data_IF_553958905527
#
_entry.id   IF_553958905527
#
_cell.length_a   1.000
_cell.length_b   1.000
_cell.length_c   1.000
_cell.angle_alpha   90.00
_cell.angle_beta   90.00
_cell.angle_gamma   90.00
#
_symmetry.space_group_name_H-M   'P 1'
#
loop_
_entity.id
_entity.type
_entity.pdbx_description
1 polymer ?
#
# COMPACT_ATOMS: atom_id res chain seq x y z
N UNK A 1 -18.71 61.01 -58.61
CA UNK A 1 -19.09 60.17 -59.94
C UNK A 1 -18.23 58.85 -59.63
N UNK A 2 -18.14 57.76 -58.52
CA UNK A 2 -18.26 56.87 -58.35
C UNK A 2 -18.29 55.73 -59.41
N UNK A 3 -17.71 54.88 -59.22
CA UNK A 3 -17.70 53.49 -59.70
C UNK A 3 -16.77 52.45 -58.22
N UNK A 4 -16.81 51.82 -57.60
CA UNK A 4 -17.59 50.33 -57.33
C UNK A 4 -16.62 49.22 -57.27
N UNK A 5 -16.64 48.71 -56.06
CA UNK A 5 -16.10 47.30 -55.47
C UNK A 5 -16.29 46.37 -56.01
N UNK A 6 -15.65 45.20 -56.25
CA UNK A 6 -15.98 43.94 -56.39
C UNK A 6 -14.93 43.09 -55.32
N UNK A 7 -15.02 42.49 -54.23
CA UNK A 7 -14.61 41.74 -53.46
C UNK A 7 -15.23 40.57 -53.00
N UNK A 8 -14.83 39.38 -53.90
CA UNK A 8 -15.03 38.34 -53.71
C UNK A 8 -15.05 37.73 -52.43
N UNK A 9 -16.27 37.02 -51.84
CA UNK A 9 -16.40 36.68 -50.58
C UNK A 9 -16.44 35.35 -51.00
N UNK A 10 -14.60 34.37 -50.38
CA UNK A 10 -14.64 33.01 -50.44
C UNK A 10 -15.44 32.97 -48.59
N UNK A 11 -16.78 32.07 -48.93
CA UNK A 11 -17.41 31.10 -48.09
C UNK A 11 -16.22 30.31 -47.40
N UNK A 12 -15.36 29.94 -46.64
CA UNK A 12 -14.97 28.77 -45.87
C UNK A 12 -16.07 28.13 -44.83
N UNK A 13 -16.77 27.34 -45.98
CA UNK A 13 -17.51 26.37 -44.82
C UNK A 13 -16.45 25.29 -43.64
N UNK A 14 -16.30 25.87 -42.51
CA UNK A 14 -15.69 25.25 -41.39
C UNK A 14 -16.48 24.00 -41.29
N UNK A 15 -16.32 22.97 -41.50
CA UNK A 15 -17.23 21.46 -41.16
C UNK A 15 -16.44 21.01 -39.63
N UNK A 16 -17.52 21.50 -38.76
CA UNK A 16 -16.98 20.51 -37.59
C UNK A 16 -17.10 19.23 -37.65
N UNK A 17 -15.58 18.65 -37.42
CA UNK A 17 -15.74 17.19 -37.37
C UNK A 17 -15.93 17.14 -35.73
N UNK A 18 -16.91 16.52 -35.81
CA UNK A 18 -17.11 15.46 -34.46
C UNK A 18 -16.86 14.31 -34.36
N UNK A 19 -15.32 14.37 -33.72
CA UNK A 19 -14.59 13.05 -33.16
C UNK A 19 -15.06 12.49 -32.14
N UNK A 20 -16.28 11.81 -32.92
CA UNK A 20 -17.16 10.76 -31.95
C UNK A 20 -15.77 9.80 -31.52
N UNK A 21 -15.38 9.87 -30.04
CA UNK A 21 -14.58 9.10 -29.21
C UNK A 21 -15.54 7.75 -29.37
N UNK A 22 -14.74 6.77 -30.58
CA UNK A 22 -15.36 5.62 -30.53
C UNK A 22 -14.41 4.82 -29.27
N UNK A 23 -14.90 4.87 -28.08
CA UNK A 23 -14.21 4.48 -26.51
C UNK A 23 -13.84 2.75 -26.93
N UNK A 24 -12.65 2.50 -27.76
CA UNK A 24 -12.35 0.98 -28.21
C UNK A 24 -12.04 0.50 -27.05
N UNK A 25 -13.03 -0.95 -27.07
CA UNK A 25 -13.02 -1.58 -26.47
C UNK A 25 -11.83 -2.36 -26.14
N UNK A 26 -11.38 -1.79 -24.88
CA UNK A 26 -10.13 -2.80 -24.18
C UNK A 26 -10.39 -4.08 -23.67
N UNK A 27 -9.61 -5.19 -23.78
CA UNK A 27 -9.61 -6.26 -22.51
C UNK A 27 -9.29 -6.43 -21.09
N UNK A 28 -8.41 -5.13 -20.82
CA UNK A 28 -8.37 -4.61 -19.63
C UNK A 28 -9.34 -4.06 -18.87
N UNK A 29 -10.13 -5.31 -18.25
CA UNK A 29 -10.90 -4.81 -17.35
C UNK A 29 -11.25 -3.55 -16.56
N UNK A 30 -12.22 -2.42 -16.52
CA UNK A 30 -12.53 -1.07 -16.34
C UNK A 30 -12.69 -1.02 -15.47
N UNK A 31 -12.98 -2.06 -14.56
CA UNK A 31 -13.41 -2.66 -12.70
C UNK A 31 -11.75 -2.32 -12.02
N UNK A 32 -10.83 -2.72 -12.70
CA UNK A 32 -9.49 -3.06 -12.38
C UNK A 32 -8.99 -1.53 -11.87
N UNK A 33 -9.29 -0.19 -12.20
CA UNK A 33 -9.11 1.03 -12.53
C UNK A 33 -9.91 1.58 -10.43
N UNK A 34 -11.03 0.99 -10.55
CA UNK A 34 -12.00 1.16 -9.34
C UNK A 34 -11.98 0.37 -8.40
N UNK A 35 -12.04 -0.74 -8.63
CA UNK A 35 -12.09 -1.91 -7.18
C UNK A 35 -10.73 -1.84 -6.69
N UNK A 36 -10.50 -2.68 -5.48
CA UNK A 36 -9.41 -3.50 -5.04
C UNK A 36 -9.56 -5.09 -4.98
N UNK A 37 -8.10 -5.24 -5.26
CA UNK A 37 -8.35 -6.82 -6.15
C UNK A 37 -7.45 -7.11 -4.63
N UNK A 38 -7.88 -8.69 -4.20
CA UNK A 38 -6.71 -9.63 -3.15
C UNK A 38 -6.28 -9.49 -4.63
N UNK A 39 -4.98 -10.28 -4.31
CA UNK A 39 -4.09 -11.37 -5.28
C UNK A 39 -3.54 -12.54 -4.67
N UNK A 40 -2.98 -13.40 -5.20
CA UNK A 40 -2.22 -14.43 -4.71
C UNK A 40 -0.44 -14.71 -5.45
N UNK A 41 -0.29 -15.83 -4.93
CA UNK A 41 0.82 -16.07 -5.63
C UNK A 41 1.43 -16.04 -7.17
N UNK A 42 0.17 -16.40 -8.00
CA UNK A 42 0.12 -16.12 -9.20
C UNK A 42 0.61 -14.67 -9.97
N UNK A 43 0.24 -13.75 -9.04
CA UNK A 43 0.32 -12.88 -9.05
C UNK A 43 1.87 -11.93 -8.25
N UNK A 44 2.42 -12.47 -7.68
CA UNK A 44 3.69 -11.73 -6.71
C UNK A 44 4.72 -11.12 -7.34
N UNK A 45 5.36 -11.89 -8.93
CA UNK A 45 6.17 -11.05 -9.33
C UNK A 45 6.04 -9.53 -9.75
N UNK A 46 5.12 -9.13 -10.40
CA UNK A 46 4.48 -8.29 -11.02
C UNK A 46 3.89 -7.37 -9.72
N UNK A 47 3.55 -7.97 -8.64
CA UNK A 47 3.36 -7.02 -7.75
C UNK A 47 4.43 -6.42 -6.92
N UNK A 48 5.92 -7.17 -6.76
CA UNK A 48 6.57 -7.19 -6.30
C UNK A 48 7.08 -6.11 -6.84
N UNK A 49 7.52 -6.37 -8.24
CA UNK A 49 8.21 -5.24 -9.16
C UNK A 49 7.10 -3.64 -9.05
N UNK A 50 6.39 -3.82 -9.26
CA UNK A 50 5.56 -2.42 -8.27
C UNK A 50 5.43 -1.87 -7.37
N UNK A 51 5.91 -2.88 -6.39
CA UNK A 51 6.24 -2.15 -4.90
C UNK A 51 8.05 -1.97 -5.39
N UNK A 52 8.66 -2.65 -6.05
CA UNK A 52 10.29 -2.00 -6.57
C UNK A 52 10.33 -0.54 -6.89
N UNK A 53 9.14 -0.49 -7.93
CA UNK A 53 9.48 0.80 -8.73
C UNK A 53 8.70 2.06 -7.60
N UNK A 54 7.83 1.82 -6.47
CA UNK A 54 7.12 2.73 -5.72
C UNK A 54 8.10 3.10 -4.55
N UNK A 55 9.14 2.28 -3.97
CA UNK A 55 9.92 2.22 -3.14
C UNK A 55 11.65 2.66 -4.02
N UNK A 56 11.81 2.52 -5.00
CA UNK A 56 12.99 3.05 -5.55
C UNK A 56 14.36 3.56 -5.29
N UNK A 57 13.71 4.52 -4.13
CA UNK A 57 13.97 5.72 -3.71
C UNK A 57 14.00 5.88 -2.12
N UNK A 58 13.25 5.04 -1.74
CA UNK A 58 12.94 4.72 -0.19
C UNK A 58 13.99 4.53 0.55
N UNK A 59 14.34 5.34 1.83
CA UNK A 59 15.41 5.20 2.52
C UNK A 59 15.78 4.23 3.13
N UNK A 60 14.89 3.58 3.76
CA UNK A 60 14.81 1.87 4.13
C UNK A 60 15.27 1.10 2.77
N UNK A 61 14.94 1.02 1.96
CA UNK A 61 15.75 0.32 0.88
C UNK A 61 16.91 0.56 0.56
N UNK A 62 17.26 1.87 0.72
CA UNK A 62 18.77 2.39 0.09
C UNK A 62 19.49 1.60 1.47
N UNK A 63 19.02 1.81 2.99
CA UNK A 63 19.85 2.15 3.41
C UNK A 63 20.19 0.24 3.92
N UNK A 64 18.86 -0.67 3.62
CA UNK A 64 19.69 -1.88 3.30
C UNK A 64 20.38 -2.12 2.05
N UNK A 65 20.47 -1.51 0.96
CA UNK A 65 21.47 -1.67 -0.33
C UNK A 65 22.98 -1.34 -0.06
N UNK A 66 22.94 -0.24 0.39
CA UNK A 66 24.32 0.65 0.46
C UNK A 66 24.68 0.49 1.57
N UNK A 67 26.00 0.90 1.39
CA UNK A 67 27.19 0.94 2.65
C UNK A 67 28.31 -0.62 2.71
N UNK A 68 29.35 -0.65 2.81
CA UNK A 68 30.09 -1.63 3.00
C UNK A 68 30.54 -2.44 1.68
N UNK A 69 30.40 -3.66 1.58
CA UNK A 69 30.25 -4.16 0.14
C UNK A 69 29.39 -3.78 -0.84
N UNK A 70 28.53 -3.58 -0.41
CA UNK A 70 27.50 -2.88 -1.08
C UNK A 70 27.72 -1.82 -1.84
N UNK A 71 28.28 -1.28 -1.63
CA UNK A 71 29.02 0.22 -2.44
C UNK A 71 30.11 -0.31 -3.88
N UNK A 72 30.53 -1.86 -3.66
CA UNK A 72 30.90 -1.91 -5.20
C UNK A 72 30.37 -2.92 -5.98
N UNK A 73 28.80 -2.89 -6.11
CA UNK A 73 27.96 -3.44 -6.61
C UNK A 73 27.18 -2.26 -7.70
N UNK A 74 26.82 -2.39 -8.51
CA UNK A 74 26.63 -1.92 -10.08
C UNK A 74 24.87 -1.46 -9.40
N UNK A 75 24.55 -0.43 -9.95
CA UNK A 75 23.09 0.19 -9.90
C UNK A 75 22.13 -1.21 -10.27
N UNK A 76 22.43 -1.85 -11.51
CA UNK A 76 21.77 -2.94 -11.67
C UNK A 76 21.59 -4.01 -11.66
N UNK A 77 22.91 -4.55 -10.38
CA UNK A 77 22.93 -5.41 -9.47
C UNK A 77 21.80 -4.96 -7.98
N UNK A 78 22.04 -4.00 -7.48
CA UNK A 78 21.04 -3.12 -6.56
C UNK A 78 19.41 -3.18 -6.56
N UNK A 79 19.50 -2.55 -8.26
CA UNK A 79 18.24 -2.98 -8.51
C UNK A 79 17.28 -4.62 -8.63
N UNK A 80 18.20 -4.97 -8.90
CA UNK A 80 17.99 -7.06 -9.46
C UNK A 80 17.19 -7.49 -7.80
N UNK A 81 18.83 -6.64 -6.52
CA UNK A 81 18.21 -7.44 -5.18
C UNK A 81 17.14 -6.63 -4.20
N UNK A 82 17.04 -5.65 -4.92
CA UNK A 82 15.86 -4.73 -4.41
C UNK A 82 14.27 -5.35 -5.03
N UNK A 83 13.70 -5.77 -6.64
CA UNK A 83 13.01 -6.42 -7.28
C UNK A 83 12.81 -7.22 -6.44
N UNK A 84 14.03 -8.79 -6.19
CA UNK A 84 13.52 -9.90 -5.74
C UNK A 84 13.24 -9.92 -3.96
N UNK A 85 13.99 -8.37 -2.94
CA UNK A 85 13.17 -8.14 -1.58
C UNK A 85 12.08 -8.05 -1.55
N UNK A 86 11.16 -7.21 -3.01
CA UNK A 86 10.07 -7.16 -3.08
C UNK A 86 9.35 -7.73 -3.59
N UNK A 87 9.46 -9.00 -4.06
CA UNK A 87 8.94 -10.10 -4.42
C UNK A 87 9.10 -10.94 -3.36
N UNK A 88 9.73 -11.72 -2.51
CA UNK A 88 10.01 -12.17 -1.49
C UNK A 88 8.89 -11.46 -0.24
N UNK A 89 8.96 -10.22 -0.12
CA UNK A 89 7.99 -9.67 0.88
C UNK A 89 6.31 -9.76 0.49
N UNK A 90 6.37 -9.74 -1.51
CA UNK A 90 4.42 -9.77 -1.29
C UNK A 90 4.71 -11.52 -1.48
N UNK A 91 5.59 -12.45 -1.51
CA UNK A 91 5.35 -13.82 -1.47
C UNK A 91 5.11 -14.27 -0.27
N UNK A 92 5.37 -13.46 0.88
CA UNK A 92 5.36 -14.07 2.38
C UNK A 92 4.17 -13.57 2.89
N UNK A 93 3.26 -12.24 2.54
CA UNK A 93 2.31 -11.92 2.43
C UNK A 93 0.92 -12.65 1.43
N UNK A 94 1.28 -13.39 0.56
CA UNK A 94 0.38 -14.21 -0.11
C UNK A 94 0.32 -15.42 0.65
N UNK A 95 1.44 -15.97 1.41
CA UNK A 95 1.21 -16.74 2.55
C UNK A 95 0.74 -16.50 3.55
N UNK A 96 0.59 -15.74 4.28
CA UNK A 96 0.63 -15.71 5.96
C UNK A 96 -0.42 -14.05 5.88
N UNK A 97 -0.76 -13.35 4.96
CA UNK A 97 -1.08 -12.34 5.01
C UNK A 97 -2.33 -11.76 4.27
N UNK A 98 -2.61 -10.25 3.74
CA UNK A 98 -3.52 -10.23 2.72
C UNK A 98 -2.64 -8.92 2.13
N UNK A 99 -2.95 -9.46 0.71
CA UNK A 99 -2.10 -8.36 -0.31
C UNK A 99 -2.93 -8.16 -1.41
N UNK A 100 -2.81 -6.68 -1.64
CA UNK A 100 -4.20 -6.25 -2.38
C UNK A 100 -3.74 -5.01 -3.16
N UNK A 101 -4.41 -4.82 -4.26
CA UNK A 101 -3.93 -4.37 -5.65
C UNK A 101 -4.96 -3.28 -6.45
N UNK A 102 -4.65 -2.61 -7.06
CA UNK A 102 -5.39 -1.84 -7.88
C UNK A 102 -4.41 -0.83 -8.81
N UNK A 103 -5.70 -0.81 -9.77
CA UNK A 103 -5.01 -0.37 -11.47
C UNK A 103 -4.43 -1.63 -11.94
N UNK A 104 -4.90 -1.55 -13.53
CA UNK A 104 -4.36 -2.28 -14.67
C UNK A 104 -2.92 -3.02 -14.56
N UNK A 105 -1.99 -2.28 -14.28
CA UNK A 105 -0.63 -3.14 -14.12
C UNK A 105 -0.18 -2.90 -12.62
N UNK A 106 -1.17 -3.58 -11.82
CA UNK A 106 -0.74 -3.13 -10.52
C UNK A 106 -0.27 -2.02 -9.93
N UNK A 107 -1.06 -1.04 -10.30
CA UNK A 107 -0.78 0.18 -10.27
C UNK A 107 -0.11 0.89 -8.79
N UNK A 108 -0.70 0.43 -7.66
CA UNK A 108 -0.67 0.21 -6.79
C UNK A 108 -1.00 -0.90 -6.21
N UNK A 109 -0.08 -0.75 -4.76
CA UNK A 109 0.18 -2.63 -4.07
C UNK A 109 -0.08 -2.48 -2.50
N UNK A 110 -0.58 -2.64 -2.04
CA UNK A 110 -0.40 -2.61 -0.20
C UNK A 110 -0.47 -4.09 0.27
N UNK A 111 0.61 -4.22 1.43
CA UNK A 111 0.55 -5.80 2.18
C UNK A 111 0.17 -4.86 3.77
N UNK A 112 -0.42 -6.57 3.67
CA UNK A 112 -1.19 -6.32 5.04
C UNK A 112 -0.83 -7.25 6.24
N UNK A 113 -0.59 -7.53 7.39
CA UNK A 113 -0.59 -8.63 8.05
C UNK A 113 -2.15 -8.82 9.20
N UNK A 114 -2.97 -9.55 8.57
CA UNK A 114 -3.87 -9.76 9.86
C UNK A 114 -3.83 -9.98 11.32
N UNK A 115 -4.70 -9.47 12.17
CA UNK A 115 -4.50 -10.33 13.40
C UNK A 115 -4.09 -11.18 14.04
N UNK A 116 -3.13 -11.85 14.56
CA UNK A 116 -2.58 -13.22 15.09
C UNK A 116 -1.87 -14.23 13.93
N UNK A 117 -1.96 -13.09 12.75
CA UNK A 117 -0.64 -13.90 11.95
C UNK A 117 0.36 -12.74 12.42
N UNK A 118 1.71 -14.17 11.81
CA UNK A 118 3.07 -14.03 11.83
C UNK A 118 3.94 -14.20 10.65
N UNK A 119 5.05 -14.00 10.25
CA UNK A 119 5.86 -13.98 8.80
C UNK A 119 6.86 -14.91 9.18
N UNK A 120 6.92 -15.34 10.48
CA UNK A 120 8.12 -15.91 11.35
C UNK A 120 8.39 -17.74 11.30
N UNK A 121 7.16 -17.75 10.81
CA UNK A 121 6.88 -19.35 10.63
C UNK A 121 7.65 -19.57 9.52
N UNK A 122 8.49 -21.12 9.79
CA UNK A 122 9.46 -21.87 8.96
C UNK A 122 9.16 -21.95 7.71
N UNK A 123 7.48 -22.45 7.11
CA UNK A 123 7.15 -22.43 6.19
C UNK A 123 6.78 -21.19 4.96
N UNK A 124 6.52 -20.38 5.77
CA UNK A 124 6.39 -18.83 4.81
C UNK A 124 7.75 -18.12 4.49
N UNK A 125 8.58 -18.64 5.61
CA UNK A 125 9.89 -18.59 5.40
C UNK A 125 10.90 -18.60 3.93
N UNK A 126 10.31 -20.79 4.36
CA UNK A 126 11.24 -20.91 3.16
C UNK A 126 10.77 -20.49 1.44
N UNK A 127 9.23 -20.82 1.31
CA UNK A 127 8.03 -20.95 0.46
C UNK A 127 8.48 -19.63 -0.40
N UNK A 128 8.64 -18.31 0.48
CA UNK A 128 8.77 -16.95 0.21
C UNK A 128 10.09 -16.41 -0.74
N UNK A 129 10.88 -17.30 -0.15
CA UNK A 129 12.62 -17.25 -0.13
C UNK A 129 12.73 -16.20 0.76
N UNK A 130 11.97 -15.57 1.62
CA UNK A 130 13.21 -14.51 2.71
C UNK A 130 14.42 -15.25 3.23
N UNK A 131 14.52 -16.07 3.55
CA UNK A 131 15.75 -17.34 3.80
C UNK A 131 16.92 -16.27 2.73
N UNK A 132 16.49 -16.47 1.81
CA UNK A 132 17.50 -16.15 0.64
C UNK A 132 18.66 -14.93 0.86
N UNK A 133 17.70 -14.30 1.75
CA UNK A 133 18.42 -12.68 2.08
C UNK A 133 19.55 -12.49 2.34
N UNK A 134 19.42 -13.47 3.33
CA UNK A 134 20.99 -14.18 4.51
C UNK A 134 22.19 -13.88 3.89
N UNK A 135 21.85 -14.36 2.72
CA UNK A 135 23.41 -15.03 1.42
C UNK A 135 23.34 -14.06 0.27
N UNK A 136 22.18 -12.88 -0.14
CA UNK A 136 22.37 -11.74 -1.21
C UNK A 136 22.63 -11.10 -0.72
N UNK A 137 22.39 -10.43 0.50
CA UNK A 137 22.65 -9.12 1.68
C UNK A 137 24.34 -9.33 0.96
N UNK A 138 24.52 -7.93 0.90
CA UNK A 138 26.08 -7.74 1.70
C UNK A 138 26.28 -7.62 3.29
N UNK A 139 27.34 -7.72 3.32
CA UNK A 139 27.92 -8.48 4.95
C UNK A 139 27.23 -7.34 5.45
N UNK A 140 27.15 -5.62 5.22
CA UNK A 140 26.52 -4.67 6.22
C UNK A 140 24.94 -5.11 5.96
N UNK A 141 24.19 -4.94 5.31
CA UNK A 141 22.88 -4.51 4.53
C UNK A 141 22.29 -6.03 5.64
N UNK A 142 23.57 -7.08 5.59
CA UNK A 142 22.72 -8.03 6.23
C UNK A 142 22.43 -7.44 7.97
N UNK A 143 23.44 -7.22 8.66
CA UNK A 143 23.36 -6.65 9.97
C UNK A 143 22.32 -6.01 10.03
N UNK A 144 22.43 -5.10 9.18
CA UNK A 144 21.27 -3.66 9.41
C UNK A 144 19.79 -4.60 9.45
N UNK A 145 19.76 -5.23 8.47
CA UNK A 145 18.33 -6.28 8.40
C UNK A 145 18.44 -7.17 9.59
N UNK A 146 19.16 -7.61 10.07
CA UNK A 146 18.71 -8.74 11.14
C UNK A 146 19.31 -8.62 13.05
N UNK A 147 20.24 -7.74 12.87
CA UNK A 147 20.38 -7.00 13.93
C UNK A 147 19.69 -5.75 14.67
N UNK A 148 19.23 -5.00 13.54
CA UNK A 148 18.89 -3.39 13.63
C UNK A 148 17.45 -3.29 13.58
N UNK A 149 17.32 -3.40 12.25
CA UNK A 149 15.31 -3.28 11.78
C UNK A 149 14.47 -4.34 12.16
N UNK A 150 14.66 -5.47 11.93
CA UNK A 150 14.09 -6.77 12.42
C UNK A 150 13.37 -6.89 13.73
N UNK A 151 14.77 -6.81 14.95
CA UNK A 151 14.92 -6.47 16.42
C UNK A 151 13.93 -5.26 16.55
N UNK A 152 14.17 -4.20 16.39
CA UNK A 152 13.88 -2.44 16.28
C UNK A 152 11.87 -2.67 15.91
N UNK A 153 11.91 -3.11 15.22
CA UNK A 153 10.62 -3.10 14.75
C UNK A 153 9.59 -4.06 15.32
N UNK A 154 10.24 -5.21 15.79
CA UNK A 154 9.48 -6.26 16.63
C UNK A 154 9.40 -5.75 18.14
N UNK A 155 9.82 -4.94 18.67
CA UNK A 155 10.03 -4.78 19.96
C UNK A 155 9.04 -3.11 19.98
N UNK A 156 9.37 -2.18 19.06
CA UNK A 156 8.64 -1.02 19.15
C UNK A 156 7.10 -1.54 18.71
N UNK A 157 6.85 -2.61 17.43
CA UNK A 157 5.61 -2.80 17.39
C UNK A 157 4.86 -3.49 18.65
N UNK A 158 5.34 -4.53 19.81
CA UNK A 158 4.57 -4.85 20.85
C UNK A 158 4.87 -3.61 22.21
N UNK A 159 5.75 -2.87 21.95
CA UNK A 159 5.73 -1.49 22.91
C UNK A 159 4.51 -0.72 22.79
N UNK A 160 3.88 -0.85 21.48
CA UNK A 160 2.83 0.26 20.96
C UNK A 160 1.36 -0.73 20.46
N UNK A 161 1.76 -1.79 20.81
CA UNK A 161 0.17 -2.47 20.42
C UNK A 161 0.03 -3.33 21.50
N UNK A 162 1.21 -3.89 22.19
CA UNK A 162 1.03 -4.63 23.55
C UNK A 162 0.25 -5.59 22.70
N UNK A 163 -0.74 -6.54 23.69
CA UNK A 163 -1.23 -8.16 23.80
C UNK A 163 -2.80 -7.52 22.74
N UNK A 164 -2.83 -6.32 22.31
CA UNK A 164 -3.65 -6.03 21.15
C UNK A 164 -3.54 -6.32 19.82
N UNK A 165 -5.21 -6.97 19.20
CA UNK A 165 -5.12 -7.52 18.31
C UNK A 165 -5.47 -6.37 17.25
N UNK A 166 -4.73 -6.39 16.03
CA UNK A 166 -4.56 -4.86 14.67
C UNK A 166 -4.37 -5.79 13.44
N UNK A 167 -4.05 -4.74 12.44
CA UNK A 167 -4.18 -4.96 11.18
C UNK A 167 -2.89 -4.38 11.22
N UNK A 168 -1.32 -5.02 10.66
CA UNK A 168 -0.56 -4.20 10.37
C UNK A 168 -0.18 -3.90 8.63
N UNK A 169 -0.40 -2.56 8.34
CA UNK A 169 0.46 -2.43 7.15
C UNK A 169 2.15 -2.22 7.03
N UNK A 170 2.09 -3.48 6.75
CA UNK A 170 3.92 -3.79 6.31
C UNK A 170 4.19 -2.36 5.02
N UNK A 171 4.14 -2.85 3.92
CA UNK A 171 4.34 -1.61 2.72
C UNK A 171 2.71 -1.44 1.78
N UNK A 172 3.04 -0.28 1.73
CA UNK A 172 2.12 0.06 0.43
C UNK A 172 2.68 1.58 -0.51
N UNK A 173 2.45 0.77 -1.66
CA UNK A 173 3.02 1.72 -2.37
C UNK A 173 2.27 2.26 -3.74
N UNK A 174 2.73 3.30 -4.77
CA UNK A 174 2.18 3.47 -5.80
C UNK A 174 3.09 3.83 -7.11
N UNK A 175 3.34 2.84 -8.16
CA UNK A 175 4.09 3.80 -9.20
C UNK A 175 3.76 5.15 -9.36
N UNK A 176 5.16 5.43 -9.40
CA UNK A 176 5.52 6.64 -10.56
C UNK A 176 3.99 7.21 -11.25
N UNK A 177 4.16 6.59 -12.32
CA UNK A 177 3.13 6.70 -13.46
C UNK A 177 1.98 6.69 -13.14
N UNK A 178 1.70 6.15 -12.02
CA UNK A 178 0.32 6.14 -11.62
C UNK A 178 -0.29 6.72 -10.26
N UNK A 179 0.59 7.60 -9.92
CA UNK A 179 0.67 8.93 -8.41
C UNK A 179 -1.04 9.74 -8.80
N UNK A 180 -1.15 10.39 -7.99
CA UNK A 180 -2.10 11.30 -8.38
C UNK A 180 -3.53 10.67 -8.09
N UNK A 181 -4.03 9.31 -8.79
CA UNK A 181 -5.42 8.63 -8.97
C UNK A 181 -6.07 8.53 -7.54
N UNK A 182 -5.55 8.26 -6.43
CA UNK A 182 -6.16 8.51 -5.53
C UNK A 182 -6.21 6.74 -4.86
N UNK A 183 -5.15 5.98 -5.50
CA UNK A 183 -5.45 4.39 -5.51
C UNK A 183 -4.56 3.83 -3.98
N UNK A 184 -3.67 4.57 -3.38
CA UNK A 184 -3.32 4.43 -2.20
C UNK A 184 -4.48 4.24 -1.27
N UNK A 185 -5.11 5.93 -1.37
CA UNK A 185 -6.06 5.78 -0.51
C UNK A 185 -7.49 4.68 -0.72
N UNK A 186 -8.05 4.15 -1.80
CA UNK A 186 -9.05 3.11 -1.93
C UNK A 186 -7.91 1.90 -1.10
N UNK A 187 -6.49 1.99 -1.35
CA UNK A 187 -6.04 0.41 -0.74
C UNK A 187 -6.62 0.50 0.86
N UNK A 188 -6.26 1.87 1.47
CA UNK A 188 -6.38 1.63 2.85
C UNK A 188 -7.84 2.04 3.10
N UNK A 189 -8.50 2.78 2.58
CA UNK A 189 -10.14 2.85 3.04
C UNK A 189 -10.53 1.25 2.75
N UNK A 190 -10.56 0.51 1.82
CA UNK A 190 -11.09 -1.05 2.08
C UNK A 190 -10.67 -1.85 3.13
N UNK A 191 -9.40 -1.73 3.71
CA UNK A 191 -8.95 -2.42 4.48
C UNK A 191 -9.41 -1.62 6.18
N UNK A 192 -9.22 -0.71 5.69
CA UNK A 192 -10.01 0.38 7.27
C UNK A 192 -11.74 -0.13 7.21
N UNK A 193 -12.46 -0.03 6.75
CA UNK A 193 -13.36 -0.45 6.65
C UNK A 193 -13.62 -2.33 7.17
N UNK A 194 -12.67 -2.74 7.15
CA UNK A 194 -12.89 -4.56 7.69
C UNK A 194 -12.63 -4.33 9.10
N UNK A 195 -11.21 -3.38 9.19
CA UNK A 195 -10.55 -3.27 10.81
C UNK A 195 -11.76 -3.12 11.18
N UNK A 196 -12.84 -1.85 10.57
CA UNK A 196 -13.43 -0.61 11.88
C UNK A 196 -14.73 -2.44 11.97
N UNK A 197 -14.90 -3.30 10.77
CA UNK A 197 -16.33 -4.11 11.44
C UNK A 197 -16.05 -4.90 12.16
N UNK A 198 -14.60 -5.39 12.45
CA UNK A 198 -13.84 -6.22 12.75
C UNK A 198 -13.80 -5.33 14.48
N UNK A 199 -14.07 -4.04 14.88
CA UNK A 199 -13.34 -3.95 15.60
C UNK A 199 -12.07 -3.81 16.29
N UNK A 200 -10.48 -3.69 15.07
CA UNK A 200 -9.30 -3.88 15.38
C UNK A 200 -8.56 -2.18 14.96
N UNK A 201 -7.68 -2.34 15.60
CA UNK A 201 -6.80 -0.96 15.33
C UNK A 201 -6.45 -1.62 14.04
N UNK A 202 -5.01 -0.68 13.82
CA UNK A 202 -4.55 -0.48 12.67
C UNK A 202 -3.03 0.01 12.92
N UNK A 203 -1.81 -0.74 12.73
CA UNK A 203 -0.72 -0.13 13.39
C UNK A 203 0.06 0.23 11.69
N UNK A 204 0.95 0.81 11.36
CA UNK A 204 1.75 1.41 10.68
C UNK A 204 3.45 1.78 10.99
N UNK A 205 4.18 1.57 10.24
CA UNK A 205 5.66 2.45 10.20
C UNK A 205 6.07 3.24 8.90
N UNK A 206 6.28 4.63 9.12
CA UNK A 206 6.41 5.41 7.86
C UNK A 206 7.64 5.75 7.93
N UNK A 207 8.47 5.70 6.33
CA UNK A 207 9.45 5.87 6.66
C UNK A 207 9.94 7.46 6.05
N UNK A 208 8.78 8.40 5.51
CA UNK A 208 9.02 9.61 5.61
C UNK A 208 7.93 10.73 6.47
N UNK A 209 8.99 11.61 6.81
CA UNK A 209 7.97 12.30 7.83
C UNK A 209 6.35 13.32 7.01
N UNK A 210 6.51 13.45 5.98
CA UNK A 210 5.78 13.99 4.88
C UNK A 210 4.90 13.13 4.44
N UNK A 211 4.31 11.65 4.52
CA UNK A 211 3.45 10.68 5.32
C UNK A 211 2.46 10.67 6.21
N UNK A 212 3.14 11.80 7.38
CA UNK A 212 2.54 11.70 8.33
C UNK A 212 0.81 12.41 7.93
N UNK A 213 1.27 13.48 7.85
CA UNK A 213 -0.15 13.95 7.51
C UNK A 213 -0.82 13.51 6.27
N UNK A 214 -0.58 12.70 5.76
CA UNK A 214 -1.35 11.64 4.54
C UNK A 214 -2.32 10.67 5.19
N UNK A 215 -1.22 10.02 6.23
CA UNK A 215 -2.06 9.10 7.01
C UNK A 215 -3.06 9.83 8.06
N UNK A 216 -2.74 10.85 8.38
CA UNK A 216 -3.49 11.46 9.61
C UNK A 216 -5.17 11.77 8.76
N UNK A 217 -5.25 12.02 7.52
CA UNK A 217 -6.47 11.79 6.54
C UNK A 217 -7.13 10.35 7.03
N UNK A 218 -6.24 9.14 7.18
CA UNK A 218 -7.54 7.93 7.40
C UNK A 218 -8.04 7.66 8.68
N UNK A 219 -7.58 9.01 9.76
CA UNK A 219 -7.45 8.29 11.31
C UNK A 219 -6.37 7.69 11.66
N UNK A 220 -5.21 7.50 11.55
CA UNK A 220 -3.99 7.35 12.14
C UNK A 220 -3.42 8.28 12.80
N UNK A 221 -2.85 7.83 14.08
CA UNK A 221 -2.78 8.84 14.83
C UNK A 221 -1.27 8.42 15.26
N UNK A 222 -0.18 9.66 14.98
CA UNK A 222 1.73 9.68 15.12
C UNK A 222 1.50 9.25 16.87
N UNK A 223 2.40 8.22 16.77
CA UNK A 223 2.98 7.47 18.33
C UNK A 223 3.98 8.20 18.78
N UNK A 224 5.18 7.61 17.82
CA UNK A 224 6.11 7.97 18.09
C UNK A 224 7.40 7.69 17.25
N UNK A 225 8.37 7.94 17.45
CA UNK A 225 9.91 8.06 16.41
C UNK A 225 10.64 7.22 17.07
N UNK A 226 11.40 6.27 16.02
CA UNK A 226 12.41 5.37 15.86
C UNK A 226 13.25 5.89 14.81
N UNK A 227 14.33 5.36 15.12
CA UNK A 227 15.31 5.69 13.83
C UNK A 227 16.59 4.44 13.88
N UNK A 228 16.89 3.83 12.57
CA UNK A 228 18.21 3.04 12.43
C UNK A 228 19.58 3.65 12.07
N UNK A 229 20.17 3.54 13.03
CA UNK A 229 21.15 4.23 13.35
C UNK A 229 22.82 3.98 12.66
N UNK A 230 23.16 2.50 12.68
CA UNK A 230 24.11 2.04 11.96
C UNK A 230 24.46 2.77 10.57
N UNK A 231 23.86 3.51 10.10
CA UNK A 231 24.33 3.78 8.42
C UNK A 231 25.06 5.60 8.45
N UNK A 232 25.63 5.76 7.62
CA UNK A 232 26.09 7.40 7.71
C UNK A 232 24.95 8.18 8.45
N UNK A 233 23.58 7.77 7.87
CA UNK A 233 22.88 8.77 8.03
C UNK A 233 21.52 8.19 8.99
N UNK A 234 20.87 8.52 9.96
CA UNK A 234 19.75 8.15 10.80
C UNK A 234 18.69 7.62 9.52
N UNK A 235 17.65 6.55 9.38
CA UNK A 235 16.52 6.73 8.85
C UNK A 235 15.26 6.61 9.85
N UNK A 236 14.28 7.65 10.11
CA UNK A 236 13.77 7.60 11.22
C UNK A 236 12.33 6.79 10.19
N UNK A 237 11.80 6.23 11.35
CA UNK A 237 10.58 5.80 11.11
C UNK A 237 9.41 6.36 12.33
N UNK A 238 8.27 6.72 11.51
CA UNK A 238 7.48 7.08 12.08
C UNK A 238 5.99 6.14 12.63
N UNK A 239 5.88 5.78 13.86
CA UNK A 239 4.90 4.83 14.39
C UNK A 239 3.77 5.30 14.19
N UNK A 240 2.37 4.86 13.34
CA UNK A 240 1.13 5.77 13.83
C UNK A 240 -0.05 4.12 13.92
N UNK A 241 -0.99 4.79 14.66
CA UNK A 241 -1.58 3.86 14.91
C UNK A 241 -3.58 4.82 14.62
N UNK A 242 -4.22 3.56 14.05
CA UNK A 242 -5.54 4.27 13.91
C UNK A 242 -6.31 2.98 15.03
N UNK A 243 -7.22 3.84 15.47
CA UNK A 243 -8.53 2.77 16.13
C UNK A 243 -9.57 2.99 15.32
N UNK A 244 -10.09 1.90 15.62
CA UNK A 244 -10.85 1.47 14.88
C UNK A 244 -12.41 2.43 15.03
N UNK A 245 -12.94 2.82 14.16
CA UNK A 245 -14.17 4.03 13.95
C UNK A 245 -15.47 2.88 14.35
N UNK A 246 -16.66 3.07 15.75
CA UNK A 246 -17.58 2.11 15.61
C UNK A 246 -18.53 2.30 14.41
N UNK A 247 -18.48 1.21 14.06
CA UNK A 247 -20.02 1.51 12.78
C UNK A 247 -21.15 1.76 13.87
N UNK A 248 -21.80 2.70 14.03
CA UNK A 248 -23.65 3.11 14.75
C UNK A 248 -24.06 2.08 14.07
N UNK A 249 -23.88 1.04 14.24
CA UNK A 249 -25.48 0.28 14.75
C UNK A 249 -26.45 0.66 14.27
N UNK A 250 -27.61 0.60 13.15
CA UNK A 250 -28.48 1.38 13.10
C UNK A 250 -29.74 0.32 14.20
N UNK A 251 -29.67 0.28 15.11
CA UNK A 251 -30.57 -0.37 15.76
C UNK A 251 -32.14 -0.48 15.32
N UNK A 252 -32.13 -1.16 14.72
CA UNK A 252 -33.75 -1.53 14.17
C UNK A 252 -33.66 -1.94 15.77
N UNK A 253 -34.67 -0.91 16.55
CA UNK A 253 -35.80 -0.86 17.65
C UNK A 253 -36.65 -1.85 17.00
N UNK A 254 -37.45 -3.06 16.68
CA UNK A 254 -38.29 -3.57 16.69
C UNK A 254 -38.69 -3.81 17.69
N UNK A 255 -39.94 -2.82 17.93
CA UNK A 255 -41.14 -2.93 18.83
C UNK A 255 -41.67 -4.56 19.18
N UNK A 256 -41.05 -4.97 20.33
CA UNK A 256 -42.01 -6.27 21.11
C UNK A 256 -43.32 -5.89 21.20
N UNK A 257 -44.23 -5.94 20.08
CA UNK A 257 -45.63 -6.35 20.74
C UNK A 257 -45.94 -7.61 21.02
N UNK A 258 -46.12 -7.06 22.68
CA UNK A 258 -46.69 -7.95 23.66
C UNK A 258 -46.71 -6.74 25.02
N UNK A 259 -48.01 -5.95 24.49
CA UNK A 259 -48.96 -5.28 25.20
C UNK A 259 -50.31 -5.31 24.38
N UNK A 260 -51.30 -6.55 24.49
CA UNK A 260 -52.50 -6.45 24.12
C UNK A 260 -53.30 -6.69 24.89
N UNK A 261 -54.31 -5.88 25.92
CA UNK A 261 -54.70 -6.68 26.67
C UNK A 261 -55.21 -7.80 26.45
N UNK A 262 -55.10 -8.49 27.89
CA UNK A 262 -56.66 -9.47 28.02
C UNK A 262 -57.62 -8.54 29.24
N UNK A 263 -58.44 -8.14 29.11
CA UNK A 263 -59.44 -7.53 29.45
C UNK A 263 -60.18 -9.31 30.05
N UNK A 264 -60.28 -9.45 31.22
CA UNK A 264 -61.45 -10.43 31.88
C UNK A 264 -62.25 -10.28 32.68
N UNK A 265 -63.69 -9.81 33.06
CA UNK A 265 -64.51 -9.94 33.92
C UNK A 265 -64.58 -8.75 35.34
#
# INVERSE_FOLDING_TARGET
>A
MAHVISKTNITTSSSTVTVVDHHRRSLVPQAWEKSVRKIGLAECEQAGISLAHAFAADALSLYLLDGGEADRYSDEAKWKLHVRIMTYLVSAHCYSGVVTTIGPDYDAVALWMPPGAHMDDWWTIFRSGMWRLYYQLGSEGRKRYYEDVLPLLHETMDEVMGDREYYYLAYIGTKPSARGKGYAKKLIMDMAAKADAENRAMYLESSSRENITYYERFGFQYRKEISFKRGPVPVPLFIMVREPVAVKAAEEAVPTMDQIEIVKV
#
